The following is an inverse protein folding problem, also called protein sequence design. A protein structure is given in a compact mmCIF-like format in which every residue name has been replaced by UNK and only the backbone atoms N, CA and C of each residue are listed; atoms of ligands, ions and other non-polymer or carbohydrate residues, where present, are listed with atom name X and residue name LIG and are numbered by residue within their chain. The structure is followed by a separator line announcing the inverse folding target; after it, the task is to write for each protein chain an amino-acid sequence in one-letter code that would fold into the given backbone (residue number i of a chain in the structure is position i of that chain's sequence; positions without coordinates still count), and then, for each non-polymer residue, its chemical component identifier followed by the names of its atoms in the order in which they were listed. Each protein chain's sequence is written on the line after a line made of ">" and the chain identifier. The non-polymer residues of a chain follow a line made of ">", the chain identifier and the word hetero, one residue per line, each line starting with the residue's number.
data_IF_632427844155
#
_entry.id   IF_632427844155
#
_cell.length_a   1.000
_cell.length_b   1.000
_cell.length_c   1.000
_cell.angle_alpha   90.00
_cell.angle_beta   90.00
_cell.angle_gamma   90.00
#
_symmetry.space_group_name_H-M   'P 1'
#
loop_
_entity.id
_entity.type
_entity.pdbx_description
1 polymer ?
#
# COMPACT_ATOMS: atom_id res chain seq x y z
N UNK A 1 7.88 10.28 7.01
CA UNK A 1 8.04 10.10 5.15
C UNK A 1 9.11 10.12 4.55
N UNK A 2 10.30 10.17 5.44
CA UNK A 2 11.69 9.71 4.65
C UNK A 2 11.55 10.40 3.31
N UNK A 3 11.61 11.30 2.69
CA UNK A 3 11.67 11.82 1.41
C UNK A 3 13.19 11.14 0.19
N UNK A 4 13.77 11.87 1.58
CA UNK A 4 15.05 11.39 0.93
C UNK A 4 15.65 10.33 1.46
N UNK A 5 15.21 9.03 1.92
CA UNK A 5 15.29 8.16 2.14
C UNK A 5 16.84 7.32 1.37
N UNK A 6 16.79 7.74 -0.07
CA UNK A 6 17.07 7.20 -0.91
C UNK A 6 18.68 7.96 -1.15
N UNK A 7 19.26 8.51 0.15
CA UNK A 7 20.46 9.59 0.17
C UNK A 7 21.34 8.50 1.39
N UNK A 8 20.67 7.60 2.25
CA UNK A 8 20.85 6.81 3.36
C UNK A 8 20.34 5.29 2.90
N UNK A 9 19.79 4.95 1.89
CA UNK A 9 19.29 3.38 1.80
C UNK A 9 20.58 2.19 2.57
N UNK A 10 21.47 2.39 2.24
CA UNK A 10 22.62 1.74 2.85
C UNK A 10 22.49 1.50 4.38
N UNK A 11 22.61 2.95 5.08
CA UNK A 11 22.59 2.47 6.64
C UNK A 11 20.84 2.41 7.02
N UNK A 12 20.37 2.55 6.66
CA UNK A 12 18.58 1.96 6.52
C UNK A 12 18.53 0.35 6.81
N UNK A 13 19.35 -0.04 5.77
CA UNK A 13 19.48 -1.37 5.68
C UNK A 13 20.25 -1.90 6.59
N UNK A 14 21.48 -1.59 6.65
CA UNK A 14 22.43 -1.86 8.31
C UNK A 14 21.76 -2.13 9.62
N UNK A 15 20.85 -0.64 9.95
CA UNK A 15 19.88 -0.63 11.22
C UNK A 15 18.62 -1.43 10.92
N UNK A 16 18.42 -2.04 10.22
CA UNK A 16 17.26 -2.98 9.73
C UNK A 16 15.85 -1.58 10.31
N UNK A 17 15.91 -0.42 9.45
CA UNK A 17 15.38 0.51 9.66
C UNK A 17 14.31 0.11 8.24
N UNK A 18 12.92 0.71 8.88
CA UNK A 18 12.09 0.30 7.59
C UNK A 18 11.79 1.95 6.94
N UNK A 19 11.78 2.25 5.66
CA UNK A 19 11.59 3.63 5.22
C UNK A 19 9.91 3.66 4.75
N UNK A 20 9.06 4.31 5.44
CA UNK A 20 7.77 4.74 4.98
C UNK A 20 7.83 6.27 4.58
N UNK A 21 7.23 6.08 3.07
CA UNK A 21 7.40 7.05 1.78
C UNK A 21 6.45 7.12 0.98
N UNK A 22 6.08 8.52 0.38
CA UNK A 22 5.27 8.57 -0.69
C UNK A 22 5.64 8.05 -2.09
N UNK A 23 5.18 7.20 -2.62
CA UNK A 23 5.40 7.38 -4.01
C UNK A 23 5.99 8.46 -5.24
N UNK A 24 5.32 9.53 -4.80
CA UNK A 24 5.65 10.56 -6.13
C UNK A 24 5.29 12.08 -5.18
N UNK A 25 5.35 12.40 -3.98
CA UNK A 25 4.86 13.55 -3.10
C UNK A 25 6.54 13.90 -2.84
N UNK A 26 6.55 15.22 -3.21
CA UNK A 26 8.06 16.18 -2.79
C UNK A 26 7.47 17.26 -3.53
N UNK A 27 8.76 18.36 -3.24
CA UNK A 27 8.79 19.58 -3.88
C UNK A 27 7.74 20.66 -3.11
N UNK A 28 7.08 20.21 -2.08
CA UNK A 28 5.91 21.14 -1.75
C UNK A 28 6.18 21.70 -0.08
N UNK A 29 7.92 22.01 -0.05
CA UNK A 29 8.49 22.45 1.14
C UNK A 29 10.13 22.41 1.04
N UNK A 30 10.94 23.07 1.73
CA UNK A 30 12.09 22.97 1.66
C UNK A 30 12.88 21.38 2.34
N UNK A 31 12.34 20.95 2.74
CA UNK A 31 12.48 19.27 3.47
C UNK A 31 11.85 18.44 2.55
N UNK A 32 10.85 18.52 1.39
CA UNK A 32 10.57 17.59 0.16
C UNK A 32 11.32 17.96 -1.27
N UNK A 33 12.21 19.15 -0.85
CA UNK A 33 12.75 19.77 -2.41
C UNK A 33 13.52 18.75 -3.01
N UNK A 34 14.44 17.71 -2.65
CA UNK A 34 15.21 16.64 -3.83
C UNK A 34 14.35 15.43 -3.75
N UNK A 35 12.93 15.45 -3.24
CA UNK A 35 12.34 14.21 -3.77
C UNK A 35 12.19 13.67 -4.91
N UNK A 36 12.46 12.40 -5.07
CA UNK A 36 12.38 11.63 -6.26
C UNK A 36 11.39 10.84 -6.09
N UNK A 37 10.66 10.42 -7.19
CA UNK A 37 9.74 9.06 -7.49
C UNK A 37 10.48 7.65 -7.02
N UNK A 38 11.68 7.59 -7.43
CA UNK A 38 12.29 6.23 -7.56
C UNK A 38 13.02 5.91 -6.18
N UNK A 39 12.61 6.84 -5.28
CA UNK A 39 12.83 7.19 -3.49
C UNK A 39 12.73 5.15 -2.93
N UNK A 40 11.80 4.96 -2.95
CA UNK A 40 11.15 3.00 -2.36
C UNK A 40 11.67 2.39 -3.27
N UNK A 41 12.01 2.25 -4.61
CA UNK A 41 12.91 1.56 -5.24
C UNK A 41 13.97 1.62 -4.76
N UNK A 42 14.95 2.59 -4.56
CA UNK A 42 16.42 2.73 -4.48
C UNK A 42 16.44 2.17 -2.86
N UNK A 43 15.69 2.60 -1.92
CA UNK A 43 15.66 1.79 -1.02
C UNK A 43 15.66 0.29 -0.63
N UNK A 44 14.49 0.07 -1.78
CA UNK A 44 14.89 -1.50 -2.00
C UNK A 44 15.79 -2.57 -2.64
N UNK A 45 16.15 -1.54 -3.39
CA UNK A 45 17.62 -1.53 -4.21
C UNK A 45 18.45 -2.21 -3.22
N UNK A 46 18.54 -1.47 -2.21
CA UNK A 46 19.71 -1.30 -1.49
C UNK A 46 19.86 -2.53 -0.53
N UNK A 47 18.67 -3.08 -0.32
CA UNK A 47 18.46 -3.83 0.46
C UNK A 47 17.66 -3.65 1.71
N UNK A 48 17.07 -2.73 1.84
CA UNK A 48 16.18 -1.51 2.97
C UNK A 48 14.54 -2.13 2.48
N UNK A 49 14.18 -2.14 4.08
CA UNK A 49 12.37 -2.29 3.67
C UNK A 49 11.46 -1.02 3.55
N UNK A 50 11.48 -0.64 1.75
CA UNK A 50 10.61 0.42 1.34
C UNK A 50 9.11 -0.09 2.13
N UNK A 51 8.00 0.97 2.37
CA UNK A 51 6.82 1.07 2.57
C UNK A 51 6.58 2.29 2.12
N UNK A 52 4.98 1.88 1.50
CA UNK A 52 4.08 3.36 0.90
C UNK A 52 3.27 3.76 1.81
N UNK A 53 3.12 4.82 1.47
CA UNK A 53 2.04 5.54 2.85
C UNK A 53 1.12 6.78 1.83
N UNK A 54 0.46 6.59 2.26
CA UNK A 54 -0.74 7.99 1.91
C UNK A 54 -0.36 9.15 2.35
N UNK A 55 -0.27 9.03 4.05
CA UNK A 55 -0.28 10.30 4.99
C UNK A 55 -2.09 10.67 4.25
N UNK A 56 -2.77 10.09 4.08
CA UNK A 56 -4.29 10.95 3.68
C UNK A 56 -5.33 9.42 3.86
N UNK A 57 -6.46 9.82 5.10
CA UNK A 57 -7.73 8.90 4.90
C UNK A 57 -8.34 8.54 3.62
N UNK A 58 -8.43 9.41 2.51
CA UNK A 58 -8.71 8.93 1.35
C UNK A 58 -7.49 8.30 0.17
N UNK A 59 -6.31 8.83 0.27
CA UNK A 59 -5.50 7.95 -0.43
C UNK A 59 -4.95 6.90 -0.05
N UNK A 60 -5.23 6.37 1.00
CA UNK A 60 -4.88 5.68 1.76
C UNK A 60 -5.40 3.76 1.03
N UNK A 61 -6.57 4.17 0.80
CA UNK A 61 -7.66 3.62 -0.34
C UNK A 61 -7.10 2.32 -1.57
N UNK A 62 -6.17 3.79 -1.88
CA UNK A 62 -5.22 3.00 -3.35
C UNK A 62 -3.78 3.13 -3.82
N UNK A 63 -3.10 2.64 -2.12
CA UNK A 63 -1.89 2.08 -1.95
C UNK A 63 -1.21 1.04 -3.23
N UNK A 64 -2.07 0.32 -3.76
CA UNK A 64 -1.62 -0.67 -4.61
C UNK A 64 -1.45 0.34 -5.89
N UNK A 65 -2.35 1.99 -6.16
CA UNK A 65 -1.67 2.57 -7.70
C UNK A 65 -0.42 3.18 -7.07
N UNK A 66 -0.18 3.23 -5.41
CA UNK A 66 0.92 4.49 -5.15
C UNK A 66 2.32 3.29 -5.23
N UNK A 67 1.67 1.73 -5.10
CA UNK A 67 2.92 1.02 -5.09
C UNK A 67 3.47 0.94 -6.37
N UNK A 68 2.45 0.94 -7.44
CA UNK A 68 2.53 0.62 -8.50
C UNK A 68 3.39 2.17 -9.25
N UNK A 69 2.93 3.10 -8.86
CA UNK A 69 3.66 4.60 -9.42
C UNK A 69 5.11 4.34 -8.88
N UNK A 70 5.40 3.83 -7.64
CA UNK A 70 6.58 3.78 -7.15
C UNK A 70 7.70 2.53 -7.86
N UNK A 71 6.99 1.53 -8.70
CA UNK A 71 7.59 0.25 -9.18
C UNK A 71 7.89 0.89 -10.37
N UNK A 72 6.95 1.54 -10.80
CA UNK A 72 6.88 2.14 -12.75
C UNK A 72 8.25 2.93 -12.71
N UNK A 73 8.72 3.82 -11.86
CA UNK A 73 10.00 5.21 -11.30
C UNK A 73 11.04 4.42 -11.01
N UNK A 74 11.14 3.64 -10.44
CA UNK A 74 12.25 2.50 -10.01
C UNK A 74 12.74 1.94 -10.84
N UNK A 75 12.29 1.14 -12.10
CA UNK A 75 12.32 0.58 -13.54
C UNK A 75 12.28 1.68 -14.19
N UNK A 76 12.25 2.78 -14.39
CA UNK A 76 12.25 4.08 -15.48
C UNK A 76 13.47 4.57 -15.01
N UNK A 77 14.01 4.46 -13.87
CA UNK A 77 15.31 4.82 -13.46
C UNK A 77 16.94 3.46 -13.43
N UNK A 78 16.11 2.42 -14.18
CA UNK A 78 17.02 1.56 -14.22
C UNK A 78 17.07 0.35 -13.45
N UNK A 79 16.33 0.44 -12.18
CA UNK A 79 16.34 -0.57 -11.40
C UNK A 79 15.37 -1.93 -11.85
N UNK A 80 15.52 -2.84 -11.33
CA UNK A 80 14.61 -4.06 -11.38
C UNK A 80 13.71 -4.64 -10.61
N UNK A 81 12.32 -3.66 -10.38
CA UNK A 81 11.69 -4.13 -8.99
C UNK A 81 9.90 -4.68 -10.27
N UNK A 82 10.46 -6.05 -9.59
CA UNK A 82 9.24 -6.94 -9.90
C UNK A 82 7.44 -6.16 -8.99
N UNK A 83 6.36 -7.12 -9.58
CA UNK A 83 5.53 -7.24 -9.22
C UNK A 83 5.41 -7.46 -7.37
N UNK A 84 5.93 -8.64 -6.92
CA UNK A 84 6.33 -9.46 -6.19
C UNK A 84 7.17 -8.12 -5.00
N UNK A 85 7.88 -7.64 -5.52
CA UNK A 85 8.69 -6.56 -4.58
C UNK A 85 7.82 -5.64 -4.45
N UNK A 86 6.88 -5.07 -5.47
CA UNK A 86 6.23 -3.60 -5.05
C UNK A 86 4.88 -4.19 -4.23
N UNK A 87 4.29 -5.15 -4.18
CA UNK A 87 3.56 -5.79 -3.37
C UNK A 87 3.39 -5.57 -1.89
N UNK A 88 4.67 -5.84 -1.63
CA UNK A 88 5.21 -6.20 -0.09
C UNK A 88 5.57 -4.99 0.33
N UNK A 89 5.64 -3.65 -0.28
CA UNK A 89 6.04 -2.29 0.12
C UNK A 89 4.20 -1.82 0.53
N UNK A 90 3.57 -2.57 0.37
CA UNK A 90 2.03 -1.96 0.87
C UNK A 90 1.24 -3.66 1.65
N UNK A 91 2.05 -4.12 1.77
CA UNK A 91 1.38 -5.66 2.49
C UNK A 91 2.24 -6.06 3.81
N UNK A 92 3.49 -6.76 3.63
CA UNK A 92 4.23 -7.63 4.51
C UNK A 92 5.17 -6.16 5.05
N UNK A 93 5.94 -5.30 4.33
CA UNK A 93 7.08 -4.50 4.86
C UNK A 93 5.93 -3.67 6.31
N UNK A 94 4.79 -2.80 5.79
CA UNK A 94 4.60 -2.48 7.16
C UNK A 94 3.95 -3.23 8.17
N UNK A 95 3.64 -4.51 7.58
CA UNK A 95 3.05 -4.90 8.66
C UNK A 95 4.02 -5.54 9.62
N UNK A 96 5.92 -5.43 9.47
CA UNK A 96 6.62 -5.90 9.64
C UNK A 96 7.15 -4.87 10.42
N UNK A 97 7.02 -3.58 9.96
CA UNK A 97 6.97 -2.28 11.03
C UNK A 97 6.58 -1.87 11.98
N UNK A 98 5.13 -2.55 12.05
CA UNK A 98 4.37 -2.65 13.15
C UNK A 98 4.41 -3.50 14.10
N UNK A 99 5.42 -4.33 13.73
CA UNK A 99 5.35 -5.70 14.74
C UNK A 99 4.21 -7.01 14.56
N UNK A 100 3.55 -6.83 13.72
CA UNK A 100 2.39 -7.52 13.16
C UNK A 100 2.78 -8.17 12.01
N UNK A 101 4.32 -8.63 11.17
CA UNK A 101 4.21 -9.21 10.24
C UNK A 101 3.90 -11.42 10.92
N UNK A 102 3.94 -11.43 12.23
CA UNK A 102 3.19 -12.76 12.37
C UNK A 102 1.45 -13.06 12.05
N UNK A 103 1.26 -12.08 12.19
CA UNK A 103 -0.24 -11.89 11.75
C UNK A 103 -0.72 -11.53 10.68
N UNK A 104 -0.64 -10.70 9.73
CA UNK A 104 -1.10 -10.28 8.64
C UNK A 104 0.11 -9.68 7.59
N UNK A 105 -0.09 -9.70 6.39
CA UNK A 105 0.78 -9.06 5.44
C UNK A 105 1.01 -9.75 4.53
N UNK A 106 0.72 -11.38 4.59
CA UNK A 106 0.96 -12.32 3.98
C UNK A 106 -0.14 -13.47 3.86
N UNK A 107 0.12 -14.36 2.92
CA UNK A 107 -0.99 -15.35 2.49
C UNK A 107 -0.56 -16.86 3.29
N UNK A 108 -0.10 -17.00 4.50
CA UNK A 108 0.35 -18.11 5.50
C UNK A 108 -0.77 -18.72 6.40
N UNK A 109 -0.94 -20.04 6.47
CA UNK A 109 -1.73 -20.85 7.23
C UNK A 109 -1.16 -19.78 8.97
N UNK A 110 -1.96 -19.34 9.72
CA UNK A 110 -2.50 -19.16 11.36
C UNK A 110 -2.12 -17.66 11.16
N UNK A 111 -2.19 -16.73 9.99
CA UNK A 111 -2.29 -15.35 9.73
C UNK A 111 -3.67 -15.01 9.85
N UNK A 112 -4.11 -13.89 10.25
CA UNK A 112 -5.70 -13.16 9.58
C UNK A 112 -6.27 -13.74 8.48
N UNK A 113 -6.86 -14.08 8.30
CA UNK A 113 -8.03 -13.95 6.91
C UNK A 113 -8.01 -12.08 6.58
N UNK A 114 -7.03 -11.23 6.29
CA UNK A 114 -7.37 -10.40 5.92
C UNK A 114 -7.24 -10.35 4.12
N UNK A 115 -8.03 -10.56 3.20
CA UNK A 115 -7.94 -10.88 2.08
C UNK A 115 -8.75 -9.93 0.85
N UNK A 116 -8.33 -9.37 -0.24
CA UNK A 116 -8.86 -8.89 -0.85
C UNK A 116 -8.59 -9.68 -2.27
N UNK A 117 -10.14 -10.16 -2.86
CA UNK A 117 -10.06 -10.64 -4.46
C UNK A 117 -10.27 -9.13 -5.24
N UNK A 118 -9.31 -9.69 -6.28
CA UNK A 118 -8.98 -8.44 -7.31
C UNK A 118 -9.74 -8.97 -8.32
N UNK A 119 -10.59 -8.23 -9.46
CA UNK A 119 -11.12 -8.72 -10.70
C UNK A 119 -10.09 -8.57 -11.94
N UNK A 120 -8.50 -8.25 -11.78
CA UNK A 120 -7.57 -8.51 -12.16
C UNK A 120 -6.48 -8.06 -11.50
N UNK A 121 -5.28 -7.72 -12.14
CA UNK A 121 -3.96 -7.27 -11.45
C UNK A 121 -3.97 -6.25 -10.68
N UNK A 122 -4.06 -6.47 -9.42
CA UNK A 122 -4.11 -4.95 -8.22
C UNK A 122 -3.55 -3.80 -8.82
N UNK A 123 -2.67 -3.91 -9.37
CA UNK A 123 -1.18 -2.63 -10.17
C UNK A 123 -2.19 -2.25 -11.17
N UNK A 124 -2.80 -2.70 -12.21
CA UNK A 124 -4.48 -1.84 -12.80
C UNK A 124 -5.05 -0.88 -12.57
N UNK A 125 -4.81 0.13 -12.84
CA UNK A 125 -6.13 1.22 -12.87
C UNK A 125 -7.90 0.81 -13.73
N UNK A 126 -7.80 -0.14 -14.31
CA UNK A 126 -9.03 -0.87 -14.03
C UNK A 126 -9.51 -1.61 -13.55
N UNK A 127 -8.64 -2.57 -12.67
CA UNK A 127 -8.83 -3.51 -11.63
C UNK A 127 -9.40 -2.78 -10.42
N UNK A 128 -10.60 -3.62 -9.85
CA UNK A 128 -11.48 -3.43 -8.84
C UNK A 128 -11.73 -4.58 -7.94
N UNK A 129 -11.73 -3.91 -6.61
CA UNK A 129 -11.70 -5.02 -5.36
C UNK A 129 -12.77 -5.76 -5.77
N UNK A 130 -13.18 -7.12 -5.97
CA UNK A 130 -14.53 -7.93 -5.43
C UNK A 130 -15.21 -8.17 -4.96
N UNK A 131 -14.38 -8.21 -3.48
CA UNK A 131 -14.81 -8.88 -2.24
C UNK A 131 -13.62 -8.90 -1.24
N UNK A 132 -13.61 -8.37 0.06
CA UNK A 132 -12.84 -8.03 1.07
C UNK A 132 -12.95 -8.59 2.20
N UNK A 133 -12.45 -9.51 2.56
CA UNK A 133 -12.52 -10.41 3.79
C UNK A 133 -11.61 -9.33 4.82
N UNK A 134 -11.84 -9.57 5.86
CA UNK A 134 -11.26 -8.58 7.24
C UNK A 134 -11.65 -9.81 8.35
N UNK A 135 -10.30 -10.70 9.34
CA UNK A 135 -10.35 -11.91 10.11
C UNK A 135 -11.25 -12.84 9.37
N UNK A 136 -11.37 -13.20 8.14
CA UNK A 136 -12.06 -14.03 7.52
C UNK A 136 -13.51 -13.67 7.14
N UNK A 137 -14.07 -12.65 7.51
CA UNK A 137 -15.69 -11.99 7.55
C UNK A 137 -15.56 -11.38 6.65
N UNK A 138 -16.41 -11.19 5.56
CA UNK A 138 -16.69 -10.92 4.52
C UNK A 138 -17.54 -9.49 4.48
N UNK A 139 -16.81 -8.25 4.36
CA UNK A 139 -16.62 -6.97 4.80
C UNK A 139 -17.42 -5.94 3.46
N UNK A 140 -16.80 -6.42 2.19
CA UNK A 140 -17.24 -6.07 1.18
C UNK A 140 -17.83 -7.36 -0.16
N UNK A 141 -18.45 -6.52 -1.11
CA UNK A 141 -18.76 -7.92 -2.19
C UNK A 141 -19.45 -6.52 -2.99
N UNK A 142 -18.82 -6.42 -4.20
CA UNK A 142 -18.75 -5.68 -5.47
C UNK A 142 -20.13 -6.07 -6.05
N UNK A 143 -20.75 -7.16 -5.99
CA UNK A 143 -21.92 -7.87 -6.57
C UNK A 143 -23.65 -7.66 -5.79
N UNK A 144 -23.11 -7.05 -4.39
CA UNK A 144 -23.88 -7.00 -3.43
C UNK A 144 -24.28 -6.26 -2.36
N UNK A 145 -24.48 -5.05 -2.82
CA UNK A 145 -24.06 -3.43 -2.45
C UNK A 145 -24.91 -3.42 -0.98
N UNK A 146 -26.45 -4.10 -0.95
CA UNK A 146 -27.19 -4.49 0.41
C UNK A 146 -26.54 -5.07 1.77
N UNK A 147 -25.05 -5.73 1.09
CA UNK A 147 -24.51 -6.52 2.27
C UNK A 147 -23.28 -5.75 2.73
N UNK A 148 -22.94 -4.35 2.08
CA UNK A 148 -21.88 -3.21 2.72
C UNK A 148 -22.04 -3.29 3.73
N UNK A 149 -20.80 -3.05 4.65
CA UNK A 149 -20.88 -2.81 6.08
C UNK A 149 -21.20 -1.11 6.38
N UNK A 150 -22.27 -0.57 6.69
CA UNK A 150 -22.47 0.63 6.87
C UNK A 150 -21.97 1.08 8.29
N UNK A 151 -21.32 2.01 7.84
CA UNK A 151 -20.99 2.58 9.25
C UNK A 151 -21.80 3.85 10.08
N UNK A 152 -21.97 3.80 11.61
CA UNK A 152 -23.03 4.52 12.23
C UNK A 152 -23.25 6.16 11.51
N UNK A 153 -22.43 6.83 11.06
CA UNK A 153 -22.28 7.64 10.30
C UNK A 153 -23.25 7.73 8.88
N UNK A 154 -23.96 6.38 8.75
CA UNK A 154 -24.83 6.33 7.70
C UNK A 154 -25.94 5.96 8.40
N UNK A 155 -26.42 6.04 9.04
CA UNK A 155 -27.64 5.84 9.55
C UNK A 155 -28.66 6.80 10.11
N UNK A 156 -29.56 6.41 8.76
CA UNK A 156 -30.66 7.90 8.59
C UNK A 156 -30.36 8.13 6.95
N UNK A 157 -28.79 7.92 6.35
CA UNK A 157 -29.03 7.88 4.57
C UNK A 157 -29.57 6.75 4.12
N UNK A 158 -30.76 6.85 3.29
CA UNK A 158 -31.30 5.76 2.51
C UNK A 158 -31.17 6.23 0.93
N UNK A 159 -30.04 5.59 0.60
CA UNK A 159 -29.35 5.93 -1.06
C UNK A 159 -30.66 5.84 -1.89
N UNK A 160 -30.66 6.50 -2.87
CA UNK A 160 -31.53 6.43 -4.11
C UNK A 160 -31.82 5.18 -4.51
N UNK A 161 -33.31 4.98 -4.54
CA UNK A 161 -33.59 3.40 -5.62
C UNK A 161 -33.63 2.16 -4.23
N UNK A 162 -33.37 2.63 -2.99
CA UNK A 162 -33.96 1.09 -1.78
C UNK A 162 -35.42 1.71 -1.70
N UNK A 163 -36.39 2.24 -1.98
CA UNK A 163 -37.69 2.45 -1.52
C UNK A 163 -38.33 1.53 -2.43
#
# INVERSE_FOLDING_TARGET
>A
HAVEAYKIADLLDDAQVSASVWADWGGFKMEALDGVKANAAIVHAAGGRAIIHSDSPSGIQRLNQEAAKAMAAGNAAGLRITAEDAIKWVTVNPAWSLGLDDRIGTLEPGKHADIVLWSGDPFSVYTRAERVWVDGALRYDRNAPETWWRTDFELGFVPKGQR
#
